data_IF_547022476930
#
_entry.id   IF_547022476930
#
_cell.length_a   1.000
_cell.length_b   1.000
_cell.length_c   1.000
_cell.angle_alpha   90.00
_cell.angle_beta   90.00
_cell.angle_gamma   90.00
#
_symmetry.space_group_name_H-M   'P 1'
#
loop_
_entity.id
_entity.type
_entity.pdbx_description
1 polymer ?
#
# COMPACT_ATOMS: atom_id res chain seq x y z
N UNK A 1 -21.26 -31.22 30.17
CA UNK A 1 -20.76 -29.22 29.62
C UNK A 1 -21.54 -29.42 28.82
N UNK A 2 -22.82 -28.19 28.69
CA UNK A 2 -24.06 -28.02 27.52
C UNK A 2 -22.89 -26.80 26.78
N UNK A 3 -22.48 -27.29 25.20
CA UNK A 3 -22.23 -27.02 24.49
C UNK A 3 -23.03 -25.78 23.87
N UNK A 4 -22.70 -24.42 24.59
CA UNK A 4 -23.27 -23.06 23.97
C UNK A 4 -23.50 -22.87 22.51
N UNK A 5 -24.36 -23.20 22.19
CA UNK A 5 -25.04 -22.99 20.89
C UNK A 5 -24.33 -21.63 20.10
N UNK A 6 -23.49 -21.08 19.23
CA UNK A 6 -22.73 -20.01 18.62
C UNK A 6 -24.10 -19.14 18.22
N UNK A 7 -24.44 -17.77 18.58
CA UNK A 7 -25.58 -17.31 17.89
C UNK A 7 -25.64 -17.00 16.40
N UNK A 8 -26.62 -17.03 15.56
CA UNK A 8 -27.08 -16.84 14.36
C UNK A 8 -27.77 -15.68 14.20
N UNK A 9 -27.42 -14.76 13.09
CA UNK A 9 -28.05 -13.78 12.75
C UNK A 9 -29.00 -14.37 12.54
N UNK A 10 -30.53 -12.92 12.57
CA UNK A 10 -32.11 -13.73 12.39
C UNK A 10 -32.47 -14.34 10.72
N UNK A 11 -32.89 -15.63 11.19
CA UNK A 11 -32.68 -16.19 9.59
C UNK A 11 -34.49 -15.41 8.98
N UNK A 12 -34.79 -14.85 7.86
CA UNK A 12 -35.86 -14.38 7.68
C UNK A 12 -35.96 -14.65 6.04
N UNK A 13 -37.36 -14.76 5.18
CA UNK A 13 -37.57 -15.05 3.91
C UNK A 13 -36.34 -14.33 2.84
N UNK A 14 -36.38 -14.85 1.98
CA UNK A 14 -35.56 -14.05 0.82
C UNK A 14 -36.17 -12.48 0.36
N UNK A 15 -37.71 -12.61 0.11
CA UNK A 15 -37.81 -10.63 -0.05
C UNK A 15 -37.77 -10.27 1.32
N UNK A 16 -37.41 -10.47 2.42
CA UNK A 16 -37.57 -9.48 3.67
C UNK A 16 -36.09 -8.98 3.42
N UNK A 17 -34.80 -10.72 3.23
CA UNK A 17 -33.54 -10.48 2.61
C UNK A 17 -33.03 -9.55 1.85
N UNK A 18 -33.90 -9.21 0.96
CA UNK A 18 -33.67 -8.45 -0.17
C UNK A 18 -33.77 -7.26 -0.15
N UNK A 19 -34.57 -6.87 0.59
CA UNK A 19 -35.49 -5.25 0.74
C UNK A 19 -33.98 -4.28 2.02
N UNK A 20 -33.98 -5.34 3.06
CA UNK A 20 -32.67 -5.20 3.89
C UNK A 20 -31.67 -4.89 3.28
N UNK A 21 -31.30 -5.60 2.34
CA UNK A 21 -29.84 -5.40 1.44
C UNK A 21 -29.94 -4.56 0.30
N UNK A 22 -31.10 -3.82 -0.14
CA UNK A 22 -31.07 -2.61 -0.79
C UNK A 22 -31.25 -1.65 -0.10
N UNK A 23 -31.46 -1.66 1.00
CA UNK A 23 -31.45 -0.26 2.16
C UNK A 23 -30.04 -0.35 2.50
N UNK A 24 -29.23 -0.79 2.63
CA UNK A 24 -28.14 -1.18 3.36
C UNK A 24 -27.32 -0.82 1.79
N UNK A 25 -27.40 -1.12 0.91
CA UNK A 25 -27.05 -1.19 -0.39
C UNK A 25 -26.54 0.82 -1.34
N UNK A 26 -27.93 1.42 -0.59
CA UNK A 26 -28.17 3.04 -0.57
C UNK A 26 -26.48 3.64 0.13
N UNK A 27 -26.33 3.14 1.44
CA UNK A 27 -25.11 3.29 2.10
C UNK A 27 -23.71 2.91 1.77
N UNK A 28 -23.48 1.30 1.31
CA UNK A 28 -22.91 1.34 0.57
C UNK A 28 -21.84 1.70 -0.80
N UNK A 29 -22.92 2.10 -1.81
CA UNK A 29 -22.70 3.36 -2.57
C UNK A 29 -22.15 4.81 -2.71
N UNK A 30 -23.11 5.18 -1.15
CA UNK A 30 -22.62 6.04 -1.22
C UNK A 30 -21.24 6.25 -0.45
N UNK A 31 -20.92 5.53 0.57
CA UNK A 31 -19.69 5.07 0.97
C UNK A 31 -18.61 5.09 0.05
N UNK A 32 -18.84 4.07 -1.30
CA UNK A 32 -18.01 4.51 -2.59
C UNK A 32 -17.72 5.32 -3.29
N UNK A 33 -18.96 6.37 -3.02
CA UNK A 33 -18.26 7.50 -4.16
C UNK A 33 -17.68 8.53 -3.04
N UNK A 34 -17.75 8.84 -1.89
CA UNK A 34 -17.08 9.45 -0.97
C UNK A 34 -15.77 8.85 -0.96
N UNK A 35 -15.17 7.91 -1.55
CA UNK A 35 -13.56 7.17 -1.35
C UNK A 35 -13.59 7.93 -2.65
N UNK A 36 -14.51 8.21 -3.74
CA UNK A 36 -13.96 8.22 -5.03
C UNK A 36 -13.56 9.53 -4.87
N UNK A 37 -14.82 10.68 -4.24
CA UNK A 37 -14.39 11.84 -4.55
C UNK A 37 -13.18 12.36 -2.81
N UNK A 38 -12.50 11.50 -2.20
CA UNK A 38 -11.34 11.50 -0.90
C UNK A 38 -10.25 11.72 -1.82
N UNK A 39 -9.99 10.18 -3.10
CA UNK A 39 -9.29 9.73 -4.02
C UNK A 39 -8.81 11.29 -4.97
N UNK A 40 -9.51 11.90 -5.44
CA UNK A 40 -9.62 12.44 -5.92
C UNK A 40 -8.79 13.90 -5.65
N UNK A 41 -9.14 14.26 -3.83
CA UNK A 41 -9.20 14.90 -3.55
C UNK A 41 -7.27 15.09 -2.57
N UNK A 42 -7.17 13.26 -2.96
CA UNK A 42 -5.75 13.46 -2.58
C UNK A 42 -4.36 13.71 -3.67
N UNK A 43 -4.94 13.32 -4.62
CA UNK A 43 -4.34 13.23 -6.31
C UNK A 43 -4.05 15.00 -6.08
N UNK A 44 -4.82 15.89 -5.72
CA UNK A 44 -4.83 17.29 -5.56
C UNK A 44 -3.91 17.89 -4.44
N UNK A 45 -3.80 17.06 -3.16
CA UNK A 45 -3.00 17.47 -2.23
C UNK A 45 -1.10 17.79 -2.41
N UNK A 46 -0.72 19.23 -1.89
CA UNK A 46 -0.01 20.01 -2.52
C UNK A 46 1.11 18.99 -1.80
N UNK A 47 2.80 19.13 -2.43
CA UNK A 47 3.87 18.25 -2.18
C UNK A 47 5.17 18.32 -1.25
N UNK A 48 5.71 17.54 -0.64
CA UNK A 48 6.35 18.49 0.30
C UNK A 48 8.32 17.78 -0.28
N UNK A 49 9.20 18.33 -0.81
CA UNK A 49 10.43 18.27 -1.51
C UNK A 49 11.25 17.11 -0.69
N UNK A 50 11.40 16.31 -0.72
CA UNK A 50 12.13 15.61 0.44
C UNK A 50 13.81 15.74 0.41
N UNK A 51 14.67 15.96 1.89
CA UNK A 51 15.92 15.71 1.49
C UNK A 51 16.43 14.85 0.74
N UNK A 52 17.83 14.78 0.10
CA UNK A 52 18.51 13.72 -0.66
C UNK A 52 18.97 12.73 0.71
N UNK A 53 18.07 11.70 0.91
CA UNK A 53 18.54 10.38 1.82
C UNK A 53 18.99 9.26 1.50
N UNK A 54 20.33 8.65 1.72
CA UNK A 54 20.53 7.24 1.97
C UNK A 54 19.85 6.49 2.85
N UNK A 55 19.55 5.24 2.33
CA UNK A 55 19.11 4.06 3.35
C UNK A 55 19.92 3.15 2.72
N UNK A 56 19.59 1.97 3.54
CA UNK A 56 20.59 0.44 3.54
C UNK A 56 19.62 -0.60 3.02
N UNK A 57 19.70 -0.90 1.48
CA UNK A 57 19.12 -2.03 0.62
C UNK A 57 20.28 -3.05 1.16
N UNK A 58 19.73 -4.57 0.36
CA UNK A 58 20.52 -5.91 0.37
C UNK A 58 21.85 -6.15 -0.44
N UNK A 59 21.82 -5.05 -1.19
CA UNK A 59 23.33 -4.43 -1.96
C UNK A 59 23.60 -3.59 -1.60
N UNK A 60 23.90 -2.86 0.15
CA UNK A 60 24.36 -1.69 0.61
C UNK A 60 23.88 -0.75 0.52
N UNK A 61 24.48 0.62 0.51
CA UNK A 61 23.59 2.15 0.46
C UNK A 61 23.31 2.45 -1.05
N UNK A 62 21.47 2.87 -0.48
CA UNK A 62 21.04 3.37 -1.94
C UNK A 62 20.23 5.19 -1.80
N UNK A 63 20.62 5.52 -2.64
CA UNK A 63 19.56 6.67 -2.60
C UNK A 63 18.10 6.47 -2.60
N UNK A 64 17.07 7.54 -1.65
CA UNK A 64 15.78 7.17 -2.06
C UNK A 64 15.32 7.28 -3.20
N UNK A 65 15.72 8.14 -4.24
CA UNK A 65 15.36 8.10 -5.70
C UNK A 65 15.70 7.00 -6.74
N UNK A 66 16.48 6.37 -6.34
CA UNK A 66 17.09 4.65 -6.40
C UNK A 66 15.72 3.68 -6.19
N UNK A 67 15.84 3.87 -4.76
CA UNK A 67 14.63 3.34 -4.23
C UNK A 67 13.27 3.11 -4.71
N UNK A 68 12.94 3.79 -5.93
CA UNK A 68 12.14 3.75 -7.16
C UNK A 68 11.83 2.49 -8.16
N UNK A 69 13.29 2.08 -8.11
CA UNK A 69 13.70 1.28 -9.55
C UNK A 69 13.05 1.50 -10.46
N UNK A 70 13.40 2.77 -11.42
CA UNK A 70 12.24 3.17 -12.75
C UNK A 70 11.68 3.70 -12.39
N UNK A 71 10.38 3.48 -11.31
CA UNK A 71 9.61 4.06 -11.02
C UNK A 71 8.92 5.08 -11.02
N UNK A 72 7.93 6.22 -11.64
CA UNK A 72 7.64 7.49 -10.88
C UNK A 72 7.00 7.50 -9.62
N UNK A 73 5.91 6.55 -9.08
CA UNK A 73 5.45 6.73 -8.22
C UNK A 73 6.53 5.66 -6.65
N UNK A 74 6.24 5.90 -5.55
CA UNK A 74 7.12 4.86 -4.57
C UNK A 74 5.27 4.73 -3.54
N UNK A 75 5.27 3.70 -2.98
CA UNK A 75 4.40 3.80 -1.60
C UNK A 75 5.22 2.90 -0.69
N UNK A 76 5.43 3.15 0.57
CA UNK A 76 6.69 2.71 1.91
C UNK A 76 6.05 2.63 2.91
N UNK A 77 5.61 1.08 3.57
CA UNK A 77 5.02 0.88 4.18
C UNK A 77 6.46 1.37 5.42
N UNK A 78 6.19 2.13 6.57
CA UNK A 78 7.20 2.19 7.55
C UNK A 78 6.98 0.89 8.80
N UNK A 79 8.00 -0.17 8.95
CA UNK A 79 7.28 -1.18 9.85
C UNK A 79 7.95 -0.60 10.81
N UNK A 80 7.26 -1.07 11.77
CA UNK A 80 7.49 -0.60 13.30
C UNK A 80 8.37 -1.68 13.99
N UNK A 81 9.89 -1.23 14.62
CA UNK A 81 11.13 -2.04 14.20
C UNK A 81 11.34 -1.91 15.98
N UNK A 82 11.83 -3.47 16.56
CA UNK A 82 12.55 -2.96 17.96
C UNK A 82 13.73 -3.95 18.06
N UNK A 83 14.89 -3.28 17.94
CA UNK A 83 16.13 -3.83 17.88
C UNK A 83 16.76 -4.70 18.90
N UNK A 84 16.93 -5.94 18.26
CA UNK A 84 17.33 -7.26 19.15
C UNK A 84 16.07 -7.96 19.07
N UNK A 85 15.10 -7.79 18.72
CA UNK A 85 13.78 -8.67 18.97
C UNK A 85 13.87 -9.60 17.74
N UNK A 86 13.74 -10.79 17.97
CA UNK A 86 13.97 -12.27 16.89
C UNK A 86 12.30 -11.92 16.26
N UNK A 87 11.41 -11.66 16.68
CA UNK A 87 9.73 -11.24 16.76
C UNK A 87 9.51 -10.01 16.47
N UNK A 88 9.06 -9.24 15.20
CA UNK A 88 8.62 -7.78 15.21
C UNK A 88 7.10 -7.64 15.29
N UNK A 89 7.03 -6.82 15.14
CA UNK A 89 5.06 -5.80 15.24
C UNK A 89 4.35 -7.00 14.21
N UNK A 90 3.20 -7.78 14.97
CA UNK A 90 2.67 -8.80 14.34
C UNK A 90 1.34 -7.71 13.48
N UNK A 91 1.43 -6.88 14.00
CA UNK A 91 -0.06 -6.37 12.97
C UNK A 91 0.90 -5.83 11.58
N UNK A 92 2.10 -4.91 11.82
CA UNK A 92 2.61 -4.85 10.19
C UNK A 92 3.36 -5.91 10.08
N UNK A 93 3.42 -7.13 10.16
CA UNK A 93 3.73 -8.57 9.90
C UNK A 93 2.18 -8.91 9.14
N UNK A 94 0.98 -8.84 9.55
CA UNK A 94 0.17 -9.07 9.21
C UNK A 94 -0.66 -8.06 8.04
N UNK A 95 -0.10 -6.80 7.89
CA UNK A 95 -0.52 -6.24 7.04
C UNK A 95 0.05 -6.47 5.47
N UNK A 96 1.64 -6.16 5.91
CA UNK A 96 2.64 -6.79 4.72
C UNK A 96 2.37 -8.20 4.12
N UNK A 97 1.61 -9.39 4.52
CA UNK A 97 1.49 -10.37 4.60
C UNK A 97 0.69 -10.80 3.46
N UNK A 98 -0.39 -10.06 3.29
CA UNK A 98 -1.40 -9.93 2.41
C UNK A 98 -0.63 -9.05 0.80
N UNK A 99 0.72 -8.69 0.39
CA UNK A 99 0.95 -8.33 -0.56
C UNK A 99 2.04 -9.04 -1.16
N UNK A 100 1.49 -10.51 -2.08
CA UNK A 100 2.41 -11.39 -2.46
C UNK A 100 2.78 -11.28 -4.02
N UNK A 101 1.85 -10.19 -4.85
CA UNK A 101 2.05 -9.76 -6.35
C UNK A 101 1.72 -8.34 -6.08
N UNK A 102 2.52 -7.89 -6.46
CA UNK A 102 2.67 -6.31 -6.56
C UNK A 102 3.04 -5.97 -8.19
N UNK A 103 2.92 -6.94 -9.18
CA UNK A 103 3.19 -6.94 -10.87
C UNK A 103 2.44 -6.21 -11.15
N UNK A 104 1.03 -5.61 -10.88
CA UNK A 104 -0.16 -5.37 -11.27
C UNK A 104 -0.22 -3.88 -11.15
N UNK A 105 0.60 -3.34 -9.81
CA UNK A 105 1.12 -1.93 -9.43
C UNK A 105 2.41 -1.45 -9.97
N UNK A 106 3.27 -2.33 -10.24
CA UNK A 106 4.62 -1.92 -11.04
C UNK A 106 4.14 -1.65 -12.65
N UNK A 107 3.43 -2.55 -12.80
CA UNK A 107 3.23 -2.74 -14.66
C UNK A 107 2.52 -1.71 -15.01
N UNK A 108 1.33 -1.41 -14.16
CA UNK A 108 0.10 -0.61 -14.80
C UNK A 108 0.21 0.88 -14.17
N UNK A 109 0.64 1.11 -12.74
CA UNK A 109 0.58 1.98 -12.21
C UNK A 109 2.10 3.14 -12.61
N UNK A 110 2.58 2.40 -12.81
CA UNK A 110 4.22 2.38 -12.44
C UNK A 110 5.00 3.25 -11.23
N UNK A 111 3.92 2.20 -10.23
CA UNK A 111 4.42 2.37 -8.92
C UNK A 111 4.99 1.19 -8.42
N UNK A 112 5.54 1.64 -7.34
CA UNK A 112 6.46 0.32 -6.27
C UNK A 112 6.00 0.46 -4.97
N UNK A 113 5.77 -0.45 -3.98
CA UNK A 113 6.00 -0.77 -3.12
C UNK A 113 6.59 -1.81 -2.21
N UNK A 114 7.55 -0.75 -1.07
CA UNK A 114 8.66 -1.47 -0.62
C UNK A 114 8.32 -1.24 1.06
N UNK A 115 9.10 -1.62 1.86
CA UNK A 115 9.19 -2.37 3.32
C UNK A 115 10.23 -0.77 3.97
N UNK A 116 10.42 0.11 4.86
CA UNK A 116 11.43 0.44 5.58
C UNK A 116 11.01 0.48 6.87
N UNK A 117 11.98 -0.22 7.86
CA UNK A 117 12.41 -0.49 9.14
C UNK A 117 13.33 0.61 9.81
N UNK A 118 13.14 0.91 10.68
CA UNK A 118 14.57 1.61 11.48
C UNK A 118 15.57 0.68 12.11
N UNK A 119 15.32 -0.96 12.19
CA UNK A 119 16.21 -1.87 12.04
C UNK A 119 17.63 -2.02 11.52
N UNK A 120 18.78 -2.47 11.51
CA UNK A 120 19.74 -2.39 10.89
C UNK A 120 19.30 -3.83 9.66
N UNK A 121 20.06 -3.51 8.24
CA UNK A 121 19.18 -4.00 7.16
C UNK A 121 19.88 -5.33 7.32
N UNK A 122 20.66 -6.11 8.38
CA UNK A 122 21.03 -7.49 8.26
C UNK A 122 19.87 -8.21 9.21
N UNK A 123 19.30 -7.34 10.00
CA UNK A 123 18.20 -7.92 11.00
C UNK A 123 17.04 -7.76 10.24
N UNK A 124 16.60 -6.90 9.55
CA UNK A 124 15.80 -6.39 8.71
C UNK A 124 15.20 -7.56 7.58
N UNK A 125 16.41 -7.88 6.56
CA UNK A 125 16.60 -8.99 5.56
C UNK A 125 16.45 -10.40 6.64
N UNK A 126 17.05 -11.01 7.90
CA UNK A 126 17.18 -11.74 8.67
C UNK A 126 15.36 -12.39 8.70
N UNK A 127 15.02 -11.17 9.48
CA UNK A 127 13.51 -11.21 9.59
C UNK A 127 12.46 -11.40 8.39
N UNK A 128 12.64 -10.68 7.07
CA UNK A 128 12.10 -10.74 5.92
C UNK A 128 12.21 -12.40 5.62
N UNK A 129 13.51 -12.48 5.80
CA UNK A 129 13.35 -14.39 5.47
C UNK A 129 12.33 -15.06 6.16
N UNK A 130 12.59 -14.84 7.28
CA UNK A 130 11.68 -15.79 8.51
C UNK A 130 10.00 -15.42 8.90
N UNK A 131 9.86 -14.23 8.08
CA UNK A 131 8.47 -14.34 7.87
C UNK A 131 7.81 -14.67 5.99
N UNK A 132 8.90 -15.17 5.74
CA UNK A 132 8.90 -15.24 4.41
C UNK A 132 8.42 -14.36 3.19
N UNK A 133 8.37 -13.02 3.56
CA UNK A 133 7.89 -11.65 2.87
C UNK A 133 8.29 -11.28 1.63
N UNK A 134 8.00 -11.61 0.55
CA UNK A 134 9.11 -11.39 -0.88
C UNK A 134 8.98 -10.01 -1.25
N UNK A 135 9.02 -8.78 -0.06
CA UNK A 135 8.71 -7.74 -0.89
C UNK A 135 10.26 -6.76 -0.97
N UNK A 136 10.47 -5.29 -1.09
CA UNK A 136 11.93 -5.14 -0.92
C UNK A 136 11.79 -4.32 0.56
N UNK A 137 12.86 -4.84 1.01
CA UNK A 137 13.17 -4.18 2.28
C UNK A 137 14.44 -3.22 2.53
N UNK A 138 14.15 -1.68 2.83
CA UNK A 138 15.29 -0.58 3.75
C UNK A 138 15.39 -0.65 4.65
N UNK A 139 16.69 -0.07 5.42
CA UNK A 139 16.51 0.11 6.63
C UNK A 139 16.90 2.04 6.73
N UNK A 140 16.05 2.42 7.58
CA UNK A 140 16.10 3.93 7.69
C UNK A 140 17.50 3.99 9.32
N UNK A 141 17.87 3.31 9.62
CA UNK A 141 18.71 2.76 10.70
C UNK A 141 19.68 3.99 10.79
N UNK A 142 20.71 4.87 9.78
CA UNK A 142 21.27 5.28 9.63
C UNK A 142 20.71 6.68 9.14
N UNK A 143 19.35 7.12 8.64
CA UNK A 143 19.19 8.21 8.43
C UNK A 143 17.74 9.06 8.90
N UNK A 144 17.43 10.13 9.36
CA UNK A 144 16.49 11.00 9.04
C UNK A 144 15.21 10.27 8.74
N UNK A 145 15.67 9.29 7.73
CA UNK A 145 14.50 9.34 7.17
C UNK A 145 12.97 8.90 7.43
N UNK A 146 13.31 8.05 8.64
CA UNK A 146 11.99 7.58 9.30
C UNK A 146 11.37 8.58 10.39
N UNK A 147 12.06 9.54 10.80
CA UNK A 147 11.62 10.59 11.73
C UNK A 147 10.78 11.71 10.84
N UNK A 148 11.78 11.75 9.52
CA UNK A 148 10.83 12.68 8.54
C UNK A 148 9.82 12.60 7.93
N UNK A 149 9.71 11.09 8.32
CA UNK A 149 8.12 10.35 7.56
C UNK A 149 7.26 9.72 8.36
N UNK A 150 7.48 10.88 9.67
CA UNK A 150 6.03 10.40 11.09
C UNK A 150 6.13 8.90 11.14
N UNK A 151 6.98 7.99 11.30
CA UNK A 151 7.91 6.97 11.83
C UNK A 151 9.52 6.30 12.22
N UNK A 152 9.74 7.40 13.86
CA UNK A 152 10.63 7.63 14.05
C UNK A 152 10.97 6.34 14.95
N UNK A 153 12.55 6.03 15.30
CA UNK A 153 12.29 5.10 16.34
C UNK A 153 11.74 5.31 17.40
N UNK A 154 10.73 3.78 18.17
CA UNK A 154 9.52 3.84 19.52
C UNK A 154 8.46 4.33 18.34
N UNK A 155 8.14 5.10 17.41
CA UNK A 155 7.00 5.13 16.56
C UNK A 155 6.31 4.26 16.24
N UNK A 156 4.99 5.14 15.82
CA UNK A 156 4.24 3.90 15.11
C UNK A 156 4.49 3.32 13.50
N UNK A 157 3.41 2.47 12.99
CA UNK A 157 3.52 2.32 11.44
C UNK A 157 3.38 3.11 10.65
N UNK A 158 3.39 3.44 9.42
CA UNK A 158 3.03 4.07 8.80
C UNK A 158 2.99 3.75 7.32
N UNK A 159 2.31 4.48 6.22
CA UNK A 159 2.00 4.39 4.85
C UNK A 159 2.00 5.57 4.26
N UNK A 160 3.36 5.92 4.13
CA UNK A 160 4.17 7.01 3.06
C UNK A 160 3.69 6.94 1.41
N UNK A 161 3.68 8.01 0.56
CA UNK A 161 3.38 7.81 -0.69
C UNK A 161 4.39 9.49 -1.50
N UNK A 162 5.21 8.63 -2.11
CA UNK A 162 6.21 9.46 -3.02
C UNK A 162 5.97 9.50 -4.20
N UNK A 163 6.39 10.80 -5.06
CA UNK A 163 6.13 10.92 -6.41
C UNK A 163 7.94 11.20 -6.98
N UNK A 164 8.15 10.61 -7.70
CA UNK A 164 9.57 10.97 -8.40
C UNK A 164 9.65 11.86 -9.70
N UNK A 165 10.37 13.37 -9.46
CA UNK A 165 10.71 13.49 -10.93
C UNK A 165 12.15 14.07 -11.29
N UNK A 166 12.86 13.24 -11.85
CA UNK A 166 14.63 12.79 -11.98
C UNK A 166 15.08 12.25 -11.13
N UNK A 167 16.05 12.83 -9.82
CA UNK A 167 16.42 12.77 -8.92
C UNK A 167 16.21 12.91 -7.68
N UNK A 168 14.75 14.16 -8.26
CA UNK A 168 14.09 14.70 -6.72
C UNK A 168 12.47 14.08 -6.51
N UNK A 169 12.50 13.75 -5.24
CA UNK A 169 11.42 12.79 -4.35
C UNK A 169 10.99 13.46 -3.85
N UNK A 170 9.48 13.77 -3.99
CA UNK A 170 8.05 14.88 -3.08
C UNK A 170 7.33 13.24 -2.34
N UNK A 171 7.39 13.88 -0.70
CA UNK A 171 6.50 13.46 -0.02
C UNK A 171 4.72 13.52 -0.51
N UNK A 172 4.19 13.01 -0.70
CA UNK A 172 2.50 13.31 -1.57
C UNK A 172 1.29 12.82 -0.26
N UNK A 173 1.39 11.95 0.43
CA UNK A 173 0.50 11.26 1.14
C UNK A 173 0.95 10.78 1.91
N UNK A 174 0.15 10.38 3.33
CA UNK A 174 0.77 9.69 4.35
C UNK A 174 -0.37 9.58 5.00
N UNK A 175 -0.46 8.34 6.26
CA UNK A 175 -2.00 7.69 6.84
C UNK A 175 -1.00 6.67 7.57
N UNK A 176 -1.35 6.31 8.97
CA UNK A 176 -1.20 5.49 9.95
C UNK A 176 -2.41 5.46 11.16
N UNK A 177 -2.08 4.20 11.99
CA UNK A 177 -3.33 3.22 12.64
C UNK A 177 -4.72 3.09 11.84
N UNK A 178 -6.03 3.40 12.55
CA UNK A 178 -7.17 3.66 11.53
C UNK A 178 -7.38 3.90 10.11
N UNK A 179 -8.17 2.99 9.40
CA UNK A 179 -7.52 3.27 8.28
C UNK A 179 -6.95 2.70 7.31
N UNK A 180 -5.79 2.05 7.81
CA UNK A 180 -4.75 1.04 7.28
C UNK A 180 -5.48 -0.18 6.61
N UNK A 181 -6.37 -0.28 7.21
CA UNK A 181 -6.75 -1.42 6.59
C UNK A 181 -7.28 -1.79 5.40
N UNK A 182 -8.18 -0.46 5.28
CA UNK A 182 -8.69 -0.48 3.62
C UNK A 182 -7.49 -0.20 2.84
N UNK A 183 -5.92 -0.74 3.08
CA UNK A 183 -5.17 -0.21 1.80
C UNK A 183 -5.08 -1.68 1.43
N UNK A 184 -5.60 -2.93 2.24
CA UNK A 184 -4.95 -4.21 2.26
C UNK A 184 -5.31 -5.10 0.82
N UNK A 185 -5.68 -4.28 -0.07
CA UNK A 185 -5.94 -4.55 -1.31
C UNK A 185 -5.42 -3.60 -2.52
N UNK A 186 -5.38 -3.97 -3.84
CA UNK A 186 -4.39 -3.26 -4.63
C UNK A 186 -5.21 -2.33 -5.10
N UNK A 187 -6.69 -2.12 -4.73
CA UNK A 187 -7.46 -0.68 -5.58
C UNK A 187 -7.59 0.07 -4.26
N UNK A 188 -7.18 0.21 -2.92
CA UNK A 188 -6.91 1.22 -2.03
C UNK A 188 -5.47 1.87 -2.23
N UNK A 189 -4.75 0.50 -2.19
CA UNK A 189 -3.21 1.61 -2.76
C UNK A 189 -3.41 2.13 -4.00
N UNK A 190 -3.30 2.06 -4.70
CA UNK A 190 -3.57 3.00 -6.96
C UNK A 190 -4.76 4.25 -6.01
N UNK A 191 -5.40 4.18 -5.40
CA UNK A 191 -6.49 5.21 -5.08
C UNK A 191 -5.54 6.08 -3.87
N UNK A 192 -4.17 6.00 -3.69
CA UNK A 192 -3.16 6.58 -2.79
C UNK A 192 -1.99 7.43 -3.67
N UNK A 193 -2.28 6.91 -5.06
CA UNK A 193 -1.31 7.36 -6.05
C UNK A 193 -1.47 8.89 -6.70
N UNK A 194 -0.29 9.71 -6.77
CA UNK A 194 -0.82 11.26 -7.28
C UNK A 194 -1.51 10.85 -8.73
N UNK A 195 -0.96 10.09 -9.36
CA UNK A 195 -1.70 9.09 -10.57
C UNK A 195 -2.69 8.81 -10.99
N UNK A 196 -3.34 8.19 -9.24
CA UNK A 196 -4.26 7.63 -9.27
C UNK A 196 -4.36 6.03 -9.83
N UNK A 197 -5.76 5.35 -10.38
CA UNK A 197 -6.13 4.44 -11.34
C UNK A 197 -5.45 4.63 -12.73
N UNK A 198 -5.82 5.84 -13.17
CA UNK A 198 -5.55 6.82 -14.49
C UNK A 198 -6.71 6.68 -15.40
N UNK A 199 -8.10 6.13 -15.02
CA UNK A 199 -9.22 5.90 -15.83
C UNK A 199 -9.78 7.08 -15.65
N UNK A 200 -10.54 7.54 -17.25
CA UNK A 200 -11.06 8.60 -17.86
C UNK A 200 -12.17 8.93 -16.61
N UNK A 201 -12.95 7.89 -16.23
CA UNK A 201 -14.03 8.87 -15.67
C UNK A 201 -13.44 9.04 -13.87
N UNK A 202 -12.28 8.98 -13.35
CA UNK A 202 -11.54 9.59 -12.36
C UNK A 202 -11.89 11.14 -12.89
N UNK A 203 -11.90 11.83 -11.56
CA UNK A 203 -11.83 13.19 -11.05
C UNK A 203 -10.22 13.10 -10.86
N UNK A 204 -9.22 13.81 -11.56
CA UNK A 204 -7.81 13.78 -11.85
C UNK A 204 -7.44 15.79 -12.50
N UNK A 205 -6.91 15.81 -11.58
CA UNK A 205 -6.10 17.30 -12.33
C UNK A 205 -5.93 17.48 -13.82
N UNK A 206 -5.94 18.56 -14.55
CA UNK A 206 -5.43 18.64 -15.88
C UNK A 206 -4.10 18.13 -15.74
N UNK A 207 -3.42 17.36 -17.47
CA UNK A 207 -2.53 17.27 -17.44
C UNK A 207 -2.10 15.69 -16.70
N UNK A 208 -3.12 14.91 -16.11
CA UNK A 208 -2.41 13.86 -15.61
C UNK A 208 -2.74 12.82 -16.51
N UNK A 209 -1.70 11.66 -16.77
CA UNK A 209 -2.16 10.33 -17.53
C UNK A 209 -3.44 9.55 -17.21
N UNK A 210 -4.24 9.50 -18.50
CA UNK A 210 -5.23 8.97 -18.45
C UNK A 210 -4.98 7.68 -19.79
N UNK A 211 -6.34 6.76 -19.55
CA UNK A 211 -6.58 5.60 -20.48
C UNK A 211 -8.12 5.85 -20.55
N UNK A 212 -9.00 5.11 -21.50
CA UNK A 212 -9.92 4.48 -21.11
C UNK A 212 -10.23 3.49 -20.15
N UNK A 213 -11.40 4.12 -19.61
CA UNK A 213 -12.13 2.99 -18.38
C UNK A 213 -12.24 1.68 -18.47
N UNK A 214 -11.62 0.88 -17.86
CA UNK A 214 -10.78 -0.76 -17.94
C UNK A 214 -10.07 -1.24 -18.93
N UNK A 215 -9.94 -0.40 -19.70
CA UNK A 215 -8.68 -1.09 -20.78
C UNK A 215 -7.09 -1.27 -20.25
N UNK A 216 -6.96 -0.56 -18.86
CA UNK A 216 -5.55 -1.28 -18.69
C UNK A 216 -5.82 -2.61 -17.33
N UNK A 217 -4.51 -3.35 -17.39
CA UNK A 217 -4.84 -4.55 -16.09
C UNK A 217 -4.12 -5.71 -17.41
N UNK A 218 -3.86 -6.78 -16.44
CA UNK A 218 -3.41 -7.80 -17.25
C UNK A 218 -4.81 -8.84 -17.26
N UNK A 219 -4.27 -9.03 -18.70
CA UNK A 219 -5.26 -10.31 -19.08
C UNK A 219 -5.26 -11.47 -17.92
N UNK A 220 -6.27 -12.43 -18.87
CA UNK A 220 -6.01 -13.62 -17.77
C UNK A 220 -5.02 -14.41 -17.92
N UNK A 221 -4.49 -14.52 -19.18
CA UNK A 221 -3.12 -15.01 -19.19
C UNK A 221 -2.45 -14.83 -18.57
N UNK A 222 -1.96 -13.12 -18.64
CA UNK A 222 -0.57 -12.91 -18.38
C UNK A 222 -0.80 -12.99 -16.76
N UNK A 223 -1.23 -13.04 -15.79
CA UNK A 223 -2.31 -13.11 -14.59
C UNK A 223 -2.03 -14.63 -14.04
N UNK A 224 -2.51 -15.71 -15.14
CA UNK A 224 -1.98 -17.31 -14.93
C UNK A 224 -0.65 -17.41 -15.37
N UNK A 225 0.30 -16.57 -16.10
CA UNK A 225 1.74 -16.92 -16.14
C UNK A 225 2.29 -16.48 -14.24
N UNK A 226 2.00 -15.46 -14.12
CA UNK A 226 2.37 -15.27 -13.06
C UNK A 226 2.22 -16.21 -11.71
N UNK A 227 1.57 -17.23 -11.74
CA UNK A 227 1.40 -18.57 -10.93
C UNK A 227 2.05 -19.21 -11.11
N UNK A 228 3.21 -19.52 -11.98
CA UNK A 228 3.94 -20.11 -12.89
C UNK A 228 3.41 -21.29 -13.80
N UNK A 229 3.52 -20.97 -15.06
CA UNK A 229 2.82 -21.31 -15.74
C UNK A 229 3.92 -22.81 -16.19
N UNK A 230 3.70 -23.87 -15.59
CA UNK A 230 3.51 -25.39 -16.47
C UNK A 230 2.32 -25.65 -17.25
N UNK A 231 2.92 -24.81 -18.74
CA UNK A 231 2.20 -25.15 -19.92
C UNK A 231 2.63 -24.97 -21.02
#
# INVERSE_FOLDING_TARGET
MSTAQTPLPPVVDAATWQRELDALRVREKAATRELDAIAAQRRRLPMVRMPQYTLVGAEGPVRLSEVFDGHSQLIVYNHMWSPGNEWQCPGCTGFTSQFTRLDGLERYYDARFVIVTNGTIEEALAYRERVGNTMAWYSSADSSFGADVDAPPDGGFGVNVFLRDGDEVFRTWHTNGRGTERLSHLQGLVDLLPYGRQEEWEDSPEGWPKHPTYAQGMGSKEIGALYGARH
#
